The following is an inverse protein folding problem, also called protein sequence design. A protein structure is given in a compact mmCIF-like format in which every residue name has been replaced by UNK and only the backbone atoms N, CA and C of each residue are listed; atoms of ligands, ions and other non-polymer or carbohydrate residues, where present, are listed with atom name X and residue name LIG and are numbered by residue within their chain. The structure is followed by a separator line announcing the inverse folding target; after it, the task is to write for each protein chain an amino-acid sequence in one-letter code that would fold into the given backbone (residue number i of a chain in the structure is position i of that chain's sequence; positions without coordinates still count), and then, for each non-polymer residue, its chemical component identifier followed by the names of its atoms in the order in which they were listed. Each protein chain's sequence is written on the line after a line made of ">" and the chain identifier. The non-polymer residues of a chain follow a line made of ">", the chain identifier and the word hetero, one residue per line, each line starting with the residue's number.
data_IF_355373948116
#
_entry.id   IF_355373948116
#
_cell.length_a   1.000
_cell.length_b   1.000
_cell.length_c   1.000
_cell.angle_alpha   90.00
_cell.angle_beta   90.00
_cell.angle_gamma   90.00
#
_symmetry.space_group_name_H-M   'P 1'
#
loop_
_entity.id
_entity.type
_entity.pdbx_description
1 polymer ?
#
# COMPACT_ATOMS: atom_id res chain seq x y z
N UNK A 1 23.30 0.63 7.17
CA UNK A 1 22.17 0.85 7.97
C UNK A 1 21.07 1.40 6.89
N UNK A 2 19.93 0.78 7.72
CA UNK A 2 18.86 0.84 7.21
C UNK A 2 18.05 2.38 7.40
N UNK A 3 17.14 2.83 6.37
CA UNK A 3 16.49 3.80 6.40
C UNK A 3 15.11 3.83 5.80
N UNK A 4 13.95 4.08 6.15
CA UNK A 4 12.81 4.12 5.54
C UNK A 4 12.06 5.28 5.88
N UNK A 5 11.67 5.71 4.54
CA UNK A 5 11.09 6.99 4.08
C UNK A 5 9.88 6.85 3.99
N UNK A 6 8.59 7.21 4.68
CA UNK A 6 7.55 6.47 4.51
C UNK A 6 6.21 7.46 4.98
N UNK A 7 5.00 7.26 4.12
CA UNK A 7 3.51 7.90 5.19
C UNK A 7 3.04 7.50 5.61
N UNK A 8 1.82 7.22 5.50
CA UNK A 8 0.93 6.46 7.01
C UNK A 8 1.08 5.10 5.91
N UNK A 9 1.35 4.25 7.16
CA UNK A 9 1.21 2.87 6.85
C UNK A 9 0.12 1.68 6.00
N UNK A 10 -0.14 2.71 4.92
CA UNK A 10 -1.13 2.19 3.71
C UNK A 10 -0.58 2.10 2.21
N UNK A 11 -1.01 1.41 1.20
CA UNK A 11 -1.05 1.43 0.54
C UNK A 11 0.48 0.90 -0.10
N UNK A 12 1.54 1.73 -0.99
CA UNK A 12 2.37 1.12 -1.11
C UNK A 12 3.78 1.46 0.13
N UNK A 13 3.16 3.03 0.88
CA UNK A 13 4.23 3.33 1.94
C UNK A 13 4.34 2.36 2.95
N UNK A 14 3.44 0.99 3.68
CA UNK A 14 3.14 0.06 4.42
C UNK A 14 4.37 -1.20 3.77
N UNK A 15 4.31 -0.94 2.53
CA UNK A 15 4.71 -2.61 2.25
C UNK A 15 6.33 -2.76 2.62
N UNK A 16 7.30 -2.00 2.70
CA UNK A 16 8.40 -2.00 3.42
C UNK A 16 8.90 -1.82 4.50
N UNK A 17 7.64 -1.62 5.51
CA UNK A 17 7.47 -1.13 6.66
C UNK A 17 7.07 -2.54 7.57
N UNK A 18 6.11 -3.16 6.71
CA UNK A 18 6.17 -4.86 7.01
C UNK A 18 6.60 -6.06 6.95
N UNK A 19 7.62 -6.03 5.54
CA UNK A 19 8.88 -6.29 5.53
C UNK A 19 10.11 -6.62 6.44
N UNK A 20 10.13 -5.12 7.00
CA UNK A 20 11.52 -5.17 7.87
C UNK A 20 10.81 -5.41 9.15
N UNK A 21 9.18 -5.86 9.38
CA UNK A 21 8.73 -6.22 10.83
C UNK A 21 8.74 -7.38 11.16
N UNK A 22 8.42 -8.09 9.86
CA UNK A 22 8.11 -9.35 9.70
C UNK A 22 9.93 -10.11 9.86
N UNK A 23 10.55 -9.56 9.30
CA UNK A 23 12.05 -10.14 9.50
C UNK A 23 13.04 -9.93 10.88
N UNK A 24 12.40 -8.45 11.74
CA UNK A 24 12.75 -8.42 12.56
C UNK A 24 14.30 -7.37 12.59
N UNK A 25 14.35 -6.77 11.20
CA UNK A 25 15.10 -5.99 10.66
C UNK A 25 15.35 -4.56 11.54
N UNK A 26 16.33 -4.20 12.34
CA UNK A 26 16.62 -3.12 12.60
C UNK A 26 16.76 -1.87 11.06
N UNK A 27 15.85 -0.91 11.67
CA UNK A 27 15.79 0.28 10.71
C UNK A 27 15.91 1.66 11.32
N UNK A 28 15.79 2.75 10.67
CA UNK A 28 15.67 4.17 10.82
C UNK A 28 14.17 4.44 10.39
N UNK A 29 13.07 4.91 10.76
CA UNK A 29 11.69 5.29 10.22
C UNK A 29 11.79 7.12 9.98
N UNK A 30 11.36 7.18 8.82
CA UNK A 30 11.07 8.92 8.67
C UNK A 30 10.01 8.73 7.84
N UNK A 31 9.00 9.55 8.71
CA UNK A 31 7.83 10.36 8.08
C UNK A 31 7.87 11.48 7.41
N UNK A 32 7.24 10.85 6.21
CA UNK A 32 7.17 11.74 5.21
C UNK A 32 5.32 12.44 5.12
N UNK A 33 5.35 13.48 5.48
CA UNK A 33 3.85 14.04 5.10
C UNK A 33 3.64 14.80 4.34
N UNK A 34 2.75 13.44 2.95
CA UNK A 34 2.36 13.35 2.05
C UNK A 34 1.25 14.44 1.74
N UNK A 35 0.96 15.02 2.97
CA UNK A 35 -0.82 15.85 3.01
C UNK A 35 0.16 17.70 2.75
N UNK A 36 1.40 17.62 3.22
CA UNK A 36 2.08 18.71 3.26
C UNK A 36 2.84 18.60 2.10
N UNK A 37 2.95 17.34 1.06
CA UNK A 37 4.02 17.81 0.62
C UNK A 37 5.24 17.65 0.11
N UNK A 38 5.48 17.39 1.66
CA UNK A 38 7.23 16.87 2.12
C UNK A 38 7.90 16.26 1.21
N UNK A 39 7.53 15.32 0.45
CA UNK A 39 7.89 14.34 -0.97
C UNK A 39 8.66 14.81 -1.74
N UNK A 40 8.23 16.43 -2.35
CA UNK A 40 8.34 17.17 -2.80
C UNK A 40 9.24 18.57 -2.40
N UNK A 41 9.84 18.53 -1.27
CA UNK A 41 10.85 19.33 -0.64
C UNK A 41 12.22 19.28 -1.23
N UNK A 42 12.90 20.06 -1.04
CA UNK A 42 14.83 19.60 -1.50
C UNK A 42 15.18 18.22 -0.73
N UNK A 43 14.42 18.81 0.62
CA UNK A 43 15.52 18.19 1.35
C UNK A 43 15.31 16.58 1.26
N UNK A 44 13.89 16.33 0.83
CA UNK A 44 13.61 15.03 0.27
C UNK A 44 14.00 14.44 -1.32
N UNK A 45 14.16 15.76 -1.92
CA UNK A 45 14.28 15.18 -3.61
C UNK A 45 16.04 15.17 -3.24
N UNK A 46 16.44 15.74 -2.67
CA UNK A 46 17.83 14.89 -1.92
C UNK A 46 18.01 13.40 -1.97
N UNK A 47 17.25 12.62 -1.51
CA UNK A 47 16.95 11.32 -1.01
C UNK A 47 16.90 10.75 -2.22
N UNK A 48 15.69 10.76 -2.79
CA UNK A 48 14.50 10.24 -3.64
C UNK A 48 14.14 11.35 -5.00
N UNK A 49 14.60 11.37 -6.24
CA UNK A 49 14.85 12.26 -7.07
C UNK A 49 13.42 12.24 -7.62
N UNK A 50 12.94 11.19 -7.52
CA UNK A 50 10.97 11.22 -8.42
C UNK A 50 10.17 11.49 -7.49
N UNK A 51 10.75 12.08 -6.10
CA UNK A 51 9.70 12.47 -5.06
C UNK A 51 8.30 11.66 -4.85
N UNK A 52 8.45 10.37 -4.93
CA UNK A 52 7.80 9.08 -4.48
C UNK A 52 8.00 8.54 -3.12
N UNK A 53 7.27 8.26 -2.45
CA UNK A 53 6.72 7.22 -1.45
C UNK A 53 6.54 5.99 -1.77
N UNK A 54 6.92 4.86 -1.10
CA UNK A 54 7.98 4.88 -0.01
C UNK A 54 9.82 5.10 -1.12
N UNK A 55 10.63 5.56 0.26
CA UNK A 55 11.90 5.26 -0.61
C UNK A 55 12.65 4.53 0.63
N UNK A 56 13.64 3.67 0.41
CA UNK A 56 14.72 3.20 0.98
C UNK A 56 15.99 3.48 0.83
N UNK A 57 17.30 3.64 1.75
CA UNK A 57 18.08 3.55 1.90
C UNK A 57 19.16 2.63 2.71
N UNK A 58 19.53 1.85 1.87
CA UNK A 58 20.72 0.90 2.51
C UNK A 58 22.22 1.27 2.65
N UNK A 59 23.00 1.83 3.06
CA UNK A 59 24.65 1.81 3.44
C UNK A 59 24.72 3.02 2.43
N UNK A 60 23.56 4.23 1.87
CA UNK A 60 23.63 5.13 0.97
C UNK A 60 23.72 4.94 -0.15
N UNK A 61 22.53 3.88 -0.11
CA UNK A 61 22.08 3.62 -1.66
C UNK A 61 20.58 3.75 -1.96
N UNK A 62 19.66 4.48 -2.28
CA UNK A 62 18.91 4.07 -3.22
C UNK A 62 17.94 3.27 -3.13
N UNK A 63 17.02 2.51 -2.83
CA UNK A 63 16.24 1.42 -3.42
C UNK A 63 15.29 2.31 -3.30
N UNK A 64 14.20 2.11 -4.33
CA UNK A 64 12.99 2.25 -4.80
C UNK A 64 11.61 1.10 -5.27
N UNK A 65 10.99 1.02 -5.47
CA UNK A 65 9.60 0.28 -5.94
C UNK A 65 9.15 -0.58 -4.53
N UNK A 66 8.21 -0.15 -3.94
CA UNK A 66 7.53 -0.87 -3.03
C UNK A 66 7.64 -2.55 -2.91
N UNK A 67 7.09 -2.95 -3.86
CA UNK A 67 7.32 -4.17 -3.69
C UNK A 67 8.74 -4.72 -4.00
N UNK A 68 9.37 -4.10 -4.89
CA UNK A 68 10.99 -4.23 -4.99
C UNK A 68 11.93 -4.35 -3.62
N UNK A 69 11.35 -3.40 -2.35
CA UNK A 69 12.08 -3.46 -1.84
C UNK A 69 11.89 -4.33 -0.61
N UNK A 70 10.42 -5.02 -0.57
CA UNK A 70 10.14 -6.35 0.01
C UNK A 70 11.44 -7.71 -0.39
N UNK A 71 11.75 -7.93 -1.67
CA UNK A 71 12.49 -8.98 -2.57
C UNK A 71 13.94 -8.21 -1.44
N UNK A 72 13.96 -7.19 -1.84
CA UNK A 72 15.61 -6.82 -1.25
C UNK A 72 15.72 -6.93 0.42
N UNK A 73 14.70 -7.05 1.16
CA UNK A 73 14.89 -7.02 2.82
C UNK A 73 14.89 -8.32 2.90
N UNK A 74 13.88 -9.37 2.08
CA UNK A 74 14.04 -10.72 2.17
C UNK A 74 15.07 -11.36 1.45
N UNK A 75 16.13 -11.08 1.01
CA UNK A 75 17.40 -11.12 -0.24
C UNK A 75 18.67 -11.05 1.51
N UNK A 76 18.65 -9.69 1.56
CA UNK A 76 19.58 -9.24 2.54
C UNK A 76 19.62 -9.47 3.70
N UNK A 77 18.48 -9.90 4.35
CA UNK A 77 18.29 -9.43 5.70
C UNK A 77 18.15 -10.70 6.40
N UNK A 78 18.65 -11.53 7.52
CA UNK A 78 18.24 -12.41 8.18
C UNK A 78 16.90 -12.40 9.07
N UNK A 79 16.28 -13.70 9.27
CA UNK A 79 14.75 -13.69 9.42
C UNK A 79 13.69 -14.72 8.78
N UNK A 80 12.61 -14.57 8.98
CA UNK A 80 11.98 -15.33 8.69
C UNK A 80 11.57 -15.10 6.92
N UNK A 81 11.83 -16.09 6.29
CA UNK A 81 11.81 -15.91 4.44
C UNK A 81 10.24 -15.73 4.24
N UNK A 82 10.26 -14.59 3.53
CA UNK A 82 9.04 -13.32 3.22
C UNK A 82 8.75 -14.55 1.47
N UNK A 83 9.20 -15.29 0.70
CA UNK A 83 9.08 -16.34 -0.02
C UNK A 83 9.04 -17.80 0.42
N UNK A 84 8.11 -18.49 -0.51
CA UNK A 84 8.25 -19.88 -0.78
C UNK A 84 9.22 -20.50 -1.14
N UNK A 85 10.11 -21.87 -0.68
CA UNK A 85 10.50 -22.57 -1.30
C UNK A 85 10.71 -23.24 -2.96
N UNK A 86 9.16 -23.46 -3.19
CA UNK A 86 8.42 -24.49 -3.78
C UNK A 86 8.68 -23.47 -5.29
N UNK A 87 9.06 -23.53 -6.31
CA UNK A 87 9.19 -23.15 -7.59
C UNK A 87 8.01 -22.40 -8.54
N UNK A 88 6.64 -23.33 -8.02
CA UNK A 88 6.00 -22.68 -8.41
C UNK A 88 4.99 -21.89 -7.75
N UNK A 89 4.95 -22.05 -6.15
CA UNK A 89 4.51 -21.24 -5.66
C UNK A 89 5.34 -19.56 -5.33
N UNK A 90 6.55 -19.71 -5.50
CA UNK A 90 7.61 -18.10 -5.99
C UNK A 90 6.76 -17.95 -7.14
N UNK A 91 6.68 -18.41 -8.28
CA UNK A 91 5.91 -17.76 -9.66
C UNK A 91 4.82 -17.26 -8.89
N UNK A 92 3.83 -17.78 -8.24
CA UNK A 92 2.77 -17.60 -7.78
C UNK A 92 2.49 -16.11 -6.47
N UNK A 93 3.51 -16.08 -6.00
CA UNK A 93 3.88 -15.08 -5.04
C UNK A 93 4.44 -14.16 -6.33
N UNK A 94 5.01 -14.21 -6.70
CA UNK A 94 5.68 -12.76 -7.75
C UNK A 94 4.21 -12.29 -8.85
N UNK A 95 3.30 -13.44 -9.22
CA UNK A 95 2.23 -12.98 -9.71
C UNK A 95 1.26 -11.83 -9.47
N UNK A 96 1.26 -12.67 -8.00
CA UNK A 96 -0.06 -11.86 -7.01
C UNK A 96 0.76 -10.35 -6.75
N UNK A 97 2.09 -9.88 -6.44
CA UNK A 97 2.72 -8.92 -6.34
C UNK A 97 2.26 -8.20 -7.56
N UNK A 98 2.61 -8.79 -8.56
CA UNK A 98 2.08 -8.05 -10.24
C UNK A 98 0.87 -7.55 -9.87
N UNK A 99 -0.34 -8.49 -9.84
CA UNK A 99 -1.25 -7.94 -9.87
C UNK A 99 -1.77 -6.97 -8.59
N UNK A 100 -1.29 -6.62 -7.69
CA UNK A 100 -1.60 -5.97 -6.83
C UNK A 100 -0.75 -4.47 -7.22
N UNK A 101 0.35 -4.49 -7.90
CA UNK A 101 0.77 -3.11 -8.50
C UNK A 101 0.19 -2.31 -9.74
N UNK A 102 0.27 -3.69 -10.57
CA UNK A 102 -0.25 -3.25 -11.78
C UNK A 102 -2.03 -2.99 -12.43
N UNK A 103 -2.88 -3.87 -11.50
CA UNK A 103 -4.15 -4.00 -12.06
C UNK A 103 -4.98 -3.40 -10.38
N UNK A 104 -4.98 -3.83 -9.23
CA UNK A 104 -5.97 -3.37 -8.25
C UNK A 104 -4.87 -2.30 -7.69
N UNK A 105 -3.83 -1.93 -7.47
CA UNK A 105 -3.46 -0.74 -7.11
C UNK A 105 -3.78 0.70 -7.91
N UNK A 106 -3.45 0.64 -8.84
CA UNK A 106 -3.92 1.62 -9.54
C UNK A 106 -5.36 2.20 -9.35
N UNK A 107 -6.45 1.16 -9.37
CA UNK A 107 -7.21 1.85 -8.99
C UNK A 107 -7.56 1.79 -7.81
N UNK A 108 -7.06 1.43 -7.03
CA UNK A 108 -7.41 1.67 -5.58
C UNK A 108 -6.46 3.05 -5.28
N UNK A 109 -5.61 3.32 -5.18
CA UNK A 109 -5.33 4.58 -5.40
C UNK A 109 -6.19 5.68 -6.04
N UNK A 110 -6.43 5.31 -7.36
CA UNK A 110 -7.42 6.50 -7.99
C UNK A 110 -8.55 6.73 -7.27
N UNK A 111 -9.29 5.62 -6.62
CA UNK A 111 -10.36 5.87 -5.48
C UNK A 111 -9.99 6.67 -4.57
N UNK A 112 -8.90 6.02 -3.68
CA UNK A 112 -8.42 6.53 -2.74
C UNK A 112 -8.19 8.36 -2.63
N UNK A 113 -7.33 8.96 -3.89
CA UNK A 113 -7.31 9.97 -3.98
C UNK A 113 -8.50 11.21 -4.01
N UNK A 114 -9.70 10.50 -5.47
CA UNK A 114 -10.87 11.24 -5.67
C UNK A 114 -11.66 11.10 -4.27
N UNK A 115 -11.23 10.18 -3.28
CA UNK A 115 -12.54 10.09 -1.92
C UNK A 115 -12.10 10.60 -0.79
N UNK A 116 -10.81 10.89 -0.57
CA UNK A 116 -9.90 10.78 0.57
C UNK A 116 -8.95 12.01 0.33
N UNK A 117 -7.86 11.95 -0.04
CA UNK A 117 -6.47 12.71 -0.38
C UNK A 117 -7.07 13.69 -1.25
N UNK A 118 -7.62 13.91 -2.33
CA UNK A 118 -7.88 15.18 -3.16
C UNK A 118 -8.73 16.30 -2.06
N UNK A 119 -10.05 16.02 -1.68
CA UNK A 119 -10.79 16.78 -0.54
C UNK A 119 -9.96 17.11 0.72
N UNK A 120 -9.11 16.39 0.98
CA UNK A 120 -8.53 16.53 2.02
C UNK A 120 -7.04 18.27 1.61
N UNK A 121 -6.44 17.58 0.89
CA UNK A 121 -5.80 18.48 0.41
C UNK A 121 -6.27 19.68 -0.23
N UNK A 122 -7.43 19.98 -0.64
CA UNK A 122 -7.95 20.70 -1.29
C UNK A 122 -8.38 21.65 -0.54
N UNK A 123 -8.47 21.92 0.62
CA UNK A 123 -9.08 23.09 2.11
C UNK A 123 -7.81 23.74 1.80
N UNK A 124 -6.43 23.79 1.05
CA UNK A 124 -5.34 24.22 1.61
C UNK A 124 -5.94 25.69 0.60
N UNK A 125 -4.86 26.59 0.90
CA UNK A 125 -4.64 28.16 0.19
C UNK A 125 -4.37 27.81 -1.30
N UNK A 126 -5.15 28.03 -2.29
CA UNK A 126 -4.49 27.67 -3.68
C UNK A 126 -3.30 27.57 -4.40
N UNK A 127 -2.88 28.93 -3.95
CA UNK A 127 -1.29 29.16 -4.51
C UNK A 127 -0.34 28.13 -3.97
N UNK A 128 -0.61 28.34 -2.75
CA UNK A 128 -0.23 26.76 -1.84
C UNK A 128 0.25 25.54 -2.90
N UNK A 129 -1.56 24.86 -3.24
CA UNK A 129 -1.19 24.05 -3.96
C UNK A 129 -0.80 24.02 -5.34
N UNK A 130 -1.27 25.44 -6.37
CA UNK A 130 -0.42 25.13 -7.47
C UNK A 130 1.00 25.70 -7.38
N UNK A 131 1.77 25.95 -6.43
CA UNK A 131 3.09 25.60 -5.88
C UNK A 131 3.32 24.45 -5.80
N UNK A 132 2.78 23.32 -4.87
CA UNK A 132 3.38 22.04 -4.25
C UNK A 132 2.79 21.23 -5.77
N UNK A 133 2.16 21.78 -6.97
CA UNK A 133 2.28 20.57 -7.98
C UNK A 133 3.48 20.98 -9.16
N UNK A 134 3.62 21.90 -9.32
CA UNK A 134 4.74 22.47 -9.89
C UNK A 134 5.79 21.73 -9.62
N UNK A 135 6.31 21.47 -8.47
CA UNK A 135 7.46 20.82 -7.75
C UNK A 135 7.65 19.30 -8.24
N UNK A 136 6.13 18.92 -8.43
CA UNK A 136 6.42 17.23 -8.71
C UNK A 136 7.35 17.00 -9.91
N UNK A 137 8.31 16.19 -9.40
CA UNK A 137 9.08 15.91 -10.63
C UNK A 137 8.50 15.52 -11.57
N UNK A 138 8.13 14.08 -11.59
CA UNK A 138 7.12 13.37 -12.63
C UNK A 138 6.09 13.78 -13.10
N UNK A 139 6.12 13.93 -14.43
CA UNK A 139 4.76 14.22 -14.95
C UNK A 139 3.37 13.55 -14.89
N UNK A 140 3.88 12.08 -15.10
CA UNK A 140 2.32 11.34 -15.01
C UNK A 140 1.93 11.71 -13.06
N UNK A 141 2.36 11.53 -12.29
CA UNK A 141 2.34 11.85 -11.13
C UNK A 141 1.89 13.73 -10.83
N UNK A 142 2.31 14.34 -11.65
CA UNK A 142 2.06 15.31 -11.50
C UNK A 142 0.10 15.63 -12.08
N UNK A 143 0.00 14.94 -13.13
CA UNK A 143 -1.34 14.80 -13.72
C UNK A 143 -2.15 14.30 -12.78
N UNK A 144 -1.93 13.17 -12.24
CA UNK A 144 -2.68 12.32 -11.06
C UNK A 144 -2.99 13.34 -9.65
N UNK A 145 -2.23 13.93 -9.55
CA UNK A 145 -2.40 14.88 -7.88
C UNK A 145 -3.06 16.35 -8.77
N UNK A 146 -2.39 16.67 -10.18
CA UNK A 146 -3.86 18.03 -10.21
C UNK A 146 -5.26 17.21 -10.54
N UNK A 147 -5.47 15.78 -10.87
CA UNK A 147 -6.70 15.27 -11.16
C UNK A 147 -7.45 14.90 -9.84
N UNK A 148 -6.75 14.80 -8.87
CA UNK A 148 -7.18 14.08 -7.59
C UNK A 148 -7.82 15.50 -6.73
N UNK A 149 -6.68 16.66 -6.47
CA UNK A 149 -6.93 17.95 -5.72
C UNK A 149 -8.08 18.73 -6.79
N UNK A 150 -7.80 18.92 -7.84
CA UNK A 150 -9.35 19.34 -8.74
C UNK A 150 -10.23 18.81 -8.69
N UNK A 151 -10.18 17.47 -8.56
CA UNK A 151 -11.54 16.96 -8.81
C UNK A 151 -12.03 16.26 -10.21
N UNK A 152 -10.85 16.22 -11.03
CA UNK A 152 -11.42 16.30 -12.39
C UNK A 152 -11.14 14.58 -12.91
N UNK A 153 -10.64 13.76 -12.00
CA UNK A 153 -11.50 12.50 -12.54
C UNK A 153 -12.94 12.43 -13.20
N UNK A 154 -12.83 11.48 -14.41
CA UNK A 154 -14.26 11.63 -14.97
C UNK A 154 -14.77 10.13 -14.88
N UNK A 155 -16.24 10.32 -14.74
CA UNK A 155 -17.02 9.26 -14.12
C UNK A 155 -16.89 8.02 -14.79
N UNK A 156 -16.65 8.08 -16.14
CA UNK A 156 -16.13 6.63 -16.79
C UNK A 156 -14.83 6.29 -15.97
N UNK A 157 -13.60 7.05 -15.21
CA UNK A 157 -12.48 6.72 -15.00
C UNK A 157 -12.78 5.83 -14.01
N UNK A 158 -13.73 6.54 -12.85
CA UNK A 158 -14.30 6.21 -11.60
C UNK A 158 -14.69 4.85 -11.60
N UNK A 159 -15.50 4.68 -12.73
CA UNK A 159 -16.84 3.58 -12.67
C UNK A 159 -15.60 2.17 -13.15
N UNK A 160 -14.18 2.50 -14.28
CA UNK A 160 -13.40 1.77 -14.58
C UNK A 160 -12.71 1.08 -13.62
N UNK A 161 -12.27 2.07 -12.84
CA UNK A 161 -11.82 1.53 -11.23
C UNK A 161 -12.28 0.74 -10.49
N UNK A 162 -13.84 1.38 -9.98
CA UNK A 162 -14.59 0.43 -9.71
C UNK A 162 -14.82 -1.27 -9.92
N UNK A 163 -14.79 -0.99 -11.28
CA UNK A 163 -15.23 -2.28 -12.15
C UNK A 163 -13.68 -3.47 -11.95
N UNK A 164 -12.63 -2.71 -12.28
CA UNK A 164 -11.23 -3.17 -11.65
C UNK A 164 -11.20 -4.02 -10.62
N UNK A 165 -11.79 -3.23 -9.25
CA UNK A 165 -11.45 -3.55 -7.58
C UNK A 165 -12.54 -4.70 -7.90
N UNK A 166 -13.58 -4.34 -7.88
CA UNK A 166 -14.53 -5.38 -8.03
C UNK A 166 -14.00 -6.89 -8.49
N UNK A 167 -13.68 -6.80 -9.86
CA UNK A 167 -13.04 -8.38 -10.13
C UNK A 167 -12.05 -8.54 -10.07
N UNK A 168 -10.80 -7.88 -8.80
CA UNK A 168 -9.72 -8.29 -8.78
C UNK A 168 -10.09 -8.90 -7.33
N UNK A 169 -10.94 -8.47 -6.94
CA UNK A 169 -11.57 -8.61 -5.27
C UNK A 169 -12.20 -9.97 -5.25
N UNK A 170 -13.01 -10.47 -6.20
CA UNK A 170 -13.49 -11.12 -6.37
C UNK A 170 -12.68 -12.52 -7.19
N UNK A 171 -11.74 -12.28 -7.71
CA UNK A 171 -10.40 -13.04 -8.25
C UNK A 171 -9.40 -13.89 -7.26
N UNK A 172 -8.99 -12.50 -5.87
CA UNK A 172 -8.70 -13.05 -4.77
C UNK A 172 -9.23 -13.77 -4.01
N UNK A 173 -10.51 -13.53 -3.97
CA UNK A 173 -11.59 -14.35 -2.97
C UNK A 173 -11.21 -15.70 -3.77
N UNK A 174 -11.98 -15.82 -4.67
CA UNK A 174 -11.56 -16.96 -5.60
C UNK A 174 -10.55 -17.98 -4.75
N UNK A 175 -9.00 -16.97 -5.10
CA UNK A 175 -7.66 -17.60 -4.91
C UNK A 175 -7.90 -18.39 -3.75
N UNK A 176 -8.29 -17.51 -2.55
CA UNK A 176 -8.35 -17.52 -1.66
C UNK A 176 -9.16 -18.73 -0.31
N UNK A 177 -10.42 -19.33 -2.00
CA UNK A 177 -11.48 -20.06 -1.27
C UNK A 177 -10.60 -21.90 -0.81
N UNK A 178 -9.56 -22.26 -1.39
CA UNK A 178 -8.67 -23.23 -1.13
C UNK A 178 -7.33 -23.21 -0.37
N UNK A 179 -7.10 -21.77 0.60
CA UNK A 179 -5.87 -21.93 0.50
C UNK A 179 -5.69 -20.69 1.98
N UNK A 180 -4.73 -20.41 2.50
CA UNK A 180 -4.92 -19.71 3.69
C UNK A 180 -4.03 -18.26 3.45
N UNK A 181 -3.02 -18.68 1.90
CA UNK A 181 -2.20 -17.57 2.00
C UNK A 181 -2.25 -17.54 0.21
N UNK A 182 -1.91 -16.17 0.33
CA UNK A 182 -1.72 -15.96 -1.49
C UNK A 182 -0.43 -16.46 -2.47
N UNK A 183 0.42 -17.63 -1.64
CA UNK A 183 1.52 -17.92 -1.81
C UNK A 183 2.26 -18.56 -1.04
N UNK A 184 2.07 -20.04 -1.20
CA UNK A 184 3.01 -20.95 -0.53
C UNK A 184 2.01 -21.73 1.06
N UNK A 185 2.75 -21.73 1.76
CA UNK A 185 1.98 -22.33 3.53
C UNK A 185 1.77 -21.56 4.33
N UNK A 186 2.68 -20.27 4.13
CA UNK A 186 3.04 -19.23 4.89
C UNK A 186 2.57 -17.96 4.78
N UNK A 187 2.43 -16.36 5.48
CA UNK A 187 2.31 -15.44 4.99
C UNK A 187 3.77 -14.80 3.99
N UNK A 188 3.43 -14.46 2.82
CA UNK A 188 4.47 -14.44 2.01
C UNK A 188 4.63 -12.82 1.39
N UNK A 189 5.39 -12.37 0.83
CA UNK A 189 5.77 -11.29 0.08
C UNK A 189 4.18 -10.39 -0.70
N UNK A 190 3.66 -11.61 -0.92
CA UNK A 190 2.47 -11.14 -1.95
C UNK A 190 1.51 -11.19 -0.87
N UNK A 191 0.86 -11.56 -0.13
CA UNK A 191 0.52 -11.08 1.54
C UNK A 191 0.81 -9.93 1.95
N UNK A 192 1.78 -9.68 2.32
CA UNK A 192 2.12 -8.27 2.88
C UNK A 192 1.47 -7.12 2.04
N UNK A 193 2.20 -7.05 0.51
CA UNK A 193 1.84 -6.26 -0.33
C UNK A 193 0.52 -6.39 -0.88
N UNK A 194 -0.17 -7.34 -1.27
CA UNK A 194 -1.66 -7.14 -0.87
C UNK A 194 -2.66 -6.49 -0.08
N UNK A 195 -2.15 -6.96 1.24
CA UNK A 195 -2.80 -6.33 2.42
C UNK A 195 -2.26 -5.04 2.35
N UNK A 196 -1.62 -5.00 2.61
CA UNK A 196 -1.37 -3.25 2.94
C UNK A 196 -1.92 -1.96 1.73
N UNK A 197 -1.72 -2.89 0.49
CA UNK A 197 -3.02 -2.42 -0.64
C UNK A 197 -4.66 -2.17 -0.26
N UNK A 198 -4.73 -2.89 0.01
CA UNK A 198 -6.12 -3.56 0.39
C UNK A 198 -6.98 -3.61 1.49
N UNK A 199 -6.04 -3.31 3.10
CA UNK A 199 -7.04 -2.95 4.15
C UNK A 199 -7.94 -2.23 4.11
N UNK A 200 -7.77 -1.19 3.22
CA UNK A 200 -8.95 -0.06 3.37
C UNK A 200 -9.83 -0.17 2.41
N UNK A 201 -10.00 -1.41 1.52
CA UNK A 201 -10.83 -1.83 0.83
C UNK A 201 -12.67 -1.65 0.99
N UNK A 202 -12.69 -2.51 2.48
CA UNK A 202 -14.05 -2.46 3.06
C UNK A 202 -14.60 -1.38 3.34
N UNK A 203 -13.96 -0.20 4.03
CA UNK A 203 -14.66 0.77 3.93
C UNK A 203 -14.68 1.85 3.25
N UNK A 204 -13.69 1.98 1.97
CA UNK A 204 -13.51 2.62 0.93
C UNK A 204 -14.73 2.22 -0.31
N UNK A 205 -14.99 1.16 -0.59
CA UNK A 205 -15.83 0.36 -1.43
C UNK A 205 -16.49 -1.57 -0.92
N UNK A 206 -17.60 -0.79 0.27
CA UNK A 206 -17.74 -2.08 0.71
C UNK A 206 -18.47 -2.80 0.02
N UNK A 207 -19.27 -2.62 -1.54
CA UNK A 207 -19.60 -3.46 -2.29
C UNK A 207 -18.78 -4.49 -3.16
N UNK A 208 -17.64 -4.16 -3.19
CA UNK A 208 -16.78 -5.08 -3.54
C UNK A 208 -15.90 -5.84 -2.30
N UNK A 209 -16.10 -5.25 -1.42
CA UNK A 209 -15.41 -6.37 -0.29
C UNK A 209 -16.25 -6.21 0.97
N UNK A 210 -17.14 -7.56 1.40
CA UNK A 210 -17.56 -7.47 2.41
C UNK A 210 -17.72 -9.42 2.66
N UNK A 211 -18.23 -9.43 4.15
CA UNK A 211 -18.49 -10.95 4.78
C UNK A 211 -19.44 -11.85 3.32
N UNK A 212 -20.36 -10.91 2.73
CA UNK A 212 -21.32 -12.18 2.03
C UNK A 212 -21.06 -12.55 0.52
N UNK A 213 -19.76 -11.48 -0.26
CA UNK A 213 -19.68 -11.26 -1.32
C UNK A 213 -18.02 -11.65 -1.80
N UNK A 214 -17.79 -11.97 -0.48
CA UNK A 214 -16.05 -11.98 -0.84
C UNK A 214 -15.28 -12.74 0.46
N UNK A 215 -15.85 -13.57 1.09
CA UNK A 215 -15.77 -14.40 2.89
C UNK A 215 -14.04 -14.64 2.75
N UNK A 216 -14.26 -15.22 2.00
CA UNK A 216 -12.51 -15.71 2.14
C UNK A 216 -11.30 -14.29 1.99
N UNK A 217 -11.88 -13.20 0.76
CA UNK A 217 -11.11 -12.18 1.08
C UNK A 217 -11.24 -11.62 2.63
N UNK A 218 -12.19 -11.90 3.13
CA UNK A 218 -12.54 -10.99 4.41
C UNK A 218 -11.90 -11.56 5.43
N UNK A 219 -11.95 -13.00 5.21
CA UNK A 219 -10.75 -13.87 6.56
C UNK A 219 -9.50 -13.54 6.20
N UNK A 220 -8.73 -13.75 5.23
CA UNK A 220 -7.72 -13.71 4.82
C UNK A 220 -6.95 -12.17 5.16
N UNK A 221 -8.23 -11.03 5.12
CA UNK A 221 -7.79 -9.66 5.54
C UNK A 221 -7.68 -9.58 7.17
N UNK A 222 -8.68 -10.37 7.93
CA UNK A 222 -8.06 -10.16 9.26
C UNK A 222 -7.37 -11.34 9.99
N UNK A 223 -7.09 -12.59 8.83
CA UNK A 223 -5.39 -13.33 9.37
C UNK A 223 -4.39 -12.42 9.12
N UNK A 224 -4.22 -11.55 8.37
CA UNK A 224 -3.02 -10.86 7.73
C UNK A 224 -3.27 -9.77 9.21
N UNK A 225 -4.13 -9.47 9.19
CA UNK A 225 -4.37 -8.25 9.98
C UNK A 225 -3.97 -7.87 11.59
N UNK A 226 -4.37 -9.82 12.33
CA UNK A 226 -3.89 -10.00 13.29
C UNK A 226 -2.45 -10.26 13.40
N UNK A 227 -1.63 -10.17 12.39
CA UNK A 227 -0.06 -10.11 12.51
C UNK A 227 0.30 -9.12 13.62
N UNK A 228 1.47 -9.28 14.62
CA UNK A 228 2.01 -8.39 15.41
C UNK A 228 3.15 -7.46 14.57
N UNK A 229 3.46 -7.63 13.50
CA UNK A 229 3.92 -6.88 12.65
C UNK A 229 2.89 -5.65 11.75
N UNK A 230 1.67 -6.00 11.84
CA UNK A 230 1.10 -5.02 11.14
C UNK A 230 0.43 -4.26 11.96
N UNK A 231 0.04 -4.95 13.51
CA UNK A 231 -0.46 -4.00 14.41
C UNK A 231 0.78 -3.03 14.77
N UNK A 232 2.42 -3.38 14.62
CA UNK A 232 3.30 -2.52 14.74
C UNK A 232 3.47 -1.59 13.61
N UNK A 233 3.24 -1.99 12.62
CA UNK A 233 3.49 -1.02 11.17
C UNK A 233 2.04 0.08 11.33
N UNK A 234 0.98 -0.40 11.40
CA UNK A 234 -0.39 0.43 11.77
C UNK A 234 0.12 1.35 12.48
N UNK A 235 1.30 1.22 13.82
CA UNK A 235 1.64 2.52 14.59
C UNK A 235 1.88 3.14 14.21
N UNK A 236 2.82 3.30 13.13
CA UNK A 236 3.77 3.92 13.36
C UNK A 236 3.52 5.48 12.09
N UNK A 237 2.55 6.12 11.60
CA UNK A 237 1.54 6.81 11.29
C UNK A 237 1.17 7.68 12.24
N UNK A 238 0.03 8.26 11.55
CA UNK A 238 -0.29 9.72 12.90
C UNK A 238 -1.93 8.56 13.26
N UNK A 239 -1.64 7.59 13.48
CA UNK A 239 -3.02 6.57 14.03
C UNK A 239 -4.28 6.36 13.06
N UNK A 240 -4.42 7.03 12.25
CA UNK A 240 -5.49 7.18 11.62
C UNK A 240 -6.01 6.13 10.65
N UNK A 241 -4.95 5.22 10.42
CA UNK A 241 -5.90 4.07 9.75
C UNK A 241 -5.41 2.91 11.12
N UNK A 242 -5.01 2.90 12.11
CA UNK A 242 -5.06 2.10 13.14
C UNK A 242 -6.17 2.04 13.41
N UNK A 243 -6.61 3.14 14.33
CA UNK A 243 -8.14 3.31 14.70
C UNK A 243 -9.30 2.69 13.28
N UNK A 244 -9.01 2.83 12.27
CA UNK A 244 -10.22 2.26 11.27
C UNK A 244 -9.95 1.15 11.17
N UNK A 245 -9.33 0.77 11.53
CA UNK A 245 -8.62 -1.37 10.96
C UNK A 245 -9.09 -2.04 12.37
N UNK A 246 -8.55 -1.23 13.43
CA UNK A 246 -9.43 -1.97 14.81
C UNK A 246 -10.69 -2.30 14.44
N UNK A 247 -11.48 -1.44 13.64
CA UNK A 247 -12.95 -1.29 13.92
C UNK A 247 -13.51 -3.07 12.56
N UNK A 248 -12.32 -2.52 11.71
CA UNK A 248 -12.29 -4.10 10.76
C UNK A 248 -12.51 -5.38 11.56
N UNK A 249 -11.40 -5.47 12.22
CA UNK A 249 -10.90 -6.55 13.08
C UNK A 249 -11.60 -7.11 14.07
N UNK A 250 -12.64 -5.97 14.27
CA UNK A 250 -13.94 -6.27 15.72
C UNK A 250 -15.09 -6.46 15.52
N UNK A 251 -15.14 -6.38 13.78
CA UNK A 251 -16.27 -6.91 13.42
C UNK A 251 -16.11 -8.43 13.45
N UNK A 252 -17.33 -9.19 14.09
CA UNK A 252 -16.92 -10.77 14.28
C UNK A 252 -16.67 -11.55 13.68
N UNK A 253 -15.86 -12.19 13.60
CA UNK A 253 -15.60 -13.99 13.08
C UNK A 253 -17.00 -14.55 13.28
N UNK A 254 -17.20 -15.15 12.00
CA UNK A 254 -18.69 -15.61 11.79
C UNK A 254 -18.77 -16.83 12.75
#
# INVERSE_FOLDING_TARGET
>A
MLDIYHWEPNANSGKPLLAVLEKGVAYTSHFIDMLAFDQHKPEYLAVNPNGTIPAMVHDGTLIQESTAMIDYIDMVFSGPSLRPSDPFELWRMRWWCRFFDQYVGPSASQLGWSTFVGPMVRQRDPEVLRAAIERIPLKERRIAWSKAIYGTFSPEELAESRARLLSGTLAIDEALSSRDWMAGEGCSAADLAGFMMLFGLPMMFPEAANDTRTPHFMAWLRRVGHRPSVQNALGKGTGRFAERFKQLLAAKEP
#
